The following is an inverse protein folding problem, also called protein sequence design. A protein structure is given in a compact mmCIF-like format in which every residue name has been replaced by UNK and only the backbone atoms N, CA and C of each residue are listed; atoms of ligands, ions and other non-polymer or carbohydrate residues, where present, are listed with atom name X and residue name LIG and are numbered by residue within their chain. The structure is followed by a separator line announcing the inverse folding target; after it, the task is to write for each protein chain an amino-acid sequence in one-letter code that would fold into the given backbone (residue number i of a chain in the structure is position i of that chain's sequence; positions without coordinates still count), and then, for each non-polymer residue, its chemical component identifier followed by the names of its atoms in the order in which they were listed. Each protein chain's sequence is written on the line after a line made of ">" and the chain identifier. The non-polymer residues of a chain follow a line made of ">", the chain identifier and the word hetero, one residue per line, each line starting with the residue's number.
data_IF_679643637212
#
_entry.id   IF_679643637212
#
_cell.length_a   1.000
_cell.length_b   1.000
_cell.length_c   1.000
_cell.angle_alpha   90.00
_cell.angle_beta   90.00
_cell.angle_gamma   90.00
#
_symmetry.space_group_name_H-M   'P 1'
#
loop_
_entity.id
_entity.type
_entity.pdbx_description
1 polymer ?
#
# COMPACT_ATOMS: atom_id res chain seq x y z
N UNK A 1 8.44 15.88 1.13
CA UNK A 1 7.34 15.16 1.07
C UNK A 1 7.56 13.89 1.89
N UNK A 2 6.63 13.87 2.82
CA UNK A 2 6.04 12.43 3.78
C UNK A 2 5.72 11.65 2.90
N UNK A 3 6.31 10.26 2.66
CA UNK A 3 6.36 9.28 1.89
C UNK A 3 5.34 8.31 3.08
N UNK A 4 4.14 7.37 2.51
CA UNK A 4 3.03 6.66 2.76
C UNK A 4 3.54 5.93 4.45
N UNK A 5 4.40 5.58 4.02
CA UNK A 5 5.17 4.98 5.27
C UNK A 5 5.25 5.39 6.66
N UNK A 6 5.71 7.19 6.41
CA UNK A 6 6.20 7.88 7.46
C UNK A 6 4.67 8.45 7.84
N UNK A 7 3.43 8.36 7.19
CA UNK A 7 2.41 9.41 7.45
C UNK A 7 1.44 8.09 8.30
N UNK A 8 1.33 6.61 7.52
CA UNK A 8 0.67 6.26 8.41
C UNK A 8 1.50 5.80 9.65
N UNK A 9 2.69 5.61 10.01
CA UNK A 9 3.44 5.89 11.61
C UNK A 9 2.75 6.67 11.75
N UNK A 10 2.47 8.06 11.94
CA UNK A 10 2.04 9.33 12.07
C UNK A 10 0.67 9.43 12.65
N UNK A 11 0.06 9.35 11.55
CA UNK A 11 -1.26 9.22 12.10
C UNK A 11 -1.86 8.12 12.89
N UNK A 12 -0.89 7.14 12.91
CA UNK A 12 -2.01 5.59 14.05
C UNK A 12 -0.49 6.49 15.72
N UNK A 13 0.42 7.19 15.66
CA UNK A 13 0.99 7.81 16.54
C UNK A 13 -0.10 8.79 17.56
N UNK A 14 -0.45 9.50 16.50
CA UNK A 14 -1.45 10.94 17.19
C UNK A 14 -2.66 10.01 17.41
N UNK A 15 -3.44 9.54 16.49
CA UNK A 15 -4.52 8.53 17.27
C UNK A 15 -4.42 7.88 18.59
N UNK A 16 -3.66 7.11 18.55
CA UNK A 16 -4.09 6.23 19.60
C UNK A 16 -2.83 7.33 21.06
N UNK A 17 -2.50 8.14 20.73
CA UNK A 17 -1.66 8.84 21.61
C UNK A 17 0.30 8.29 21.95
N UNK A 18 0.32 7.59 21.08
CA UNK A 18 1.70 6.34 21.20
C UNK A 18 2.94 7.17 21.26
N UNK A 19 3.93 6.77 21.71
CA UNK A 19 5.90 7.11 21.43
C UNK A 19 5.99 6.19 20.44
N UNK A 20 6.49 6.62 19.81
CA UNK A 20 7.68 5.13 19.16
C UNK A 20 8.88 4.43 19.95
N UNK A 21 8.64 4.21 21.16
CA UNK A 21 9.13 3.76 22.00
C UNK A 21 8.05 2.84 22.37
N UNK A 22 6.86 3.26 22.39
CA UNK A 22 5.91 2.31 22.89
C UNK A 22 5.11 1.50 21.77
N UNK A 23 5.35 1.77 20.70
CA UNK A 23 5.59 0.93 19.48
C UNK A 23 6.29 0.07 19.40
N UNK A 24 7.70 0.46 19.60
CA UNK A 24 8.85 -0.59 18.80
C UNK A 24 8.92 -1.40 20.36
N UNK A 25 7.92 -1.34 21.57
CA UNK A 25 8.18 -2.05 22.53
C UNK A 25 6.67 -3.27 22.02
N UNK A 26 5.59 -2.88 22.00
CA UNK A 26 4.74 -3.72 21.22
C UNK A 26 5.21 -4.49 20.22
N UNK A 27 6.06 -4.17 19.13
CA UNK A 27 6.19 -4.67 18.29
C UNK A 27 7.35 -5.46 18.01
N UNK A 28 7.69 -6.06 19.19
CA UNK A 28 9.54 -6.24 19.25
C UNK A 28 11.01 -5.40 18.09
N UNK A 29 10.38 -4.76 18.06
CA UNK A 29 11.55 -3.99 17.30
C UNK A 29 12.21 -2.88 17.36
N UNK A 30 13.67 -2.62 16.84
CA UNK A 30 14.07 -1.79 17.74
C UNK A 30 13.85 -0.24 17.75
N UNK A 31 13.54 0.49 18.55
CA UNK A 31 13.32 1.95 18.49
C UNK A 31 13.92 2.99 17.52
N UNK A 32 15.35 2.64 17.32
CA UNK A 32 15.68 3.32 16.22
C UNK A 32 15.18 2.67 14.73
N UNK A 33 14.72 1.59 14.75
CA UNK A 33 14.34 1.61 13.43
C UNK A 33 12.99 1.75 13.54
N UNK A 34 12.14 2.30 14.06
CA UNK A 34 10.81 3.23 13.94
C UNK A 34 10.90 4.05 13.92
N UNK A 35 11.71 5.01 14.46
CA UNK A 35 12.25 6.14 14.59
C UNK A 35 12.96 7.03 13.45
N UNK A 36 13.69 5.70 12.62
CA UNK A 36 14.44 5.96 11.18
C UNK A 36 12.95 5.78 10.09
N UNK A 37 12.27 4.70 9.89
CA UNK A 37 11.25 4.74 9.38
C UNK A 37 10.00 5.78 9.47
N UNK A 38 10.21 6.67 10.61
CA UNK A 38 9.00 7.47 10.22
C UNK A 38 9.68 9.00 9.73
N UNK A 39 10.76 9.06 9.98
CA UNK A 39 11.79 9.98 9.92
C UNK A 39 12.43 10.08 8.28
N UNK A 40 12.68 9.26 7.70
CA UNK A 40 13.35 8.69 6.07
C UNK A 40 12.32 9.58 5.27
N UNK A 41 12.81 10.33 4.17
CA UNK A 41 12.00 10.63 3.39
C UNK A 41 11.69 9.63 1.95
N UNK A 42 12.84 8.79 1.65
CA UNK A 42 12.85 7.77 0.77
C UNK A 42 13.51 5.93 1.33
N UNK A 43 13.01 5.05 1.65
CA UNK A 43 13.27 4.02 1.82
C UNK A 43 13.78 3.52 0.90
N UNK A 44 15.04 3.40 0.53
CA UNK A 44 16.03 3.18 -0.38
C UNK A 44 16.00 1.52 -0.76
N UNK A 45 15.22 0.78 0.17
CA UNK A 45 15.37 -0.56 -0.12
C UNK A 45 13.77 -1.54 1.07
N UNK A 46 13.82 -2.32 0.61
CA UNK A 46 12.93 -3.04 1.32
C UNK A 46 12.80 -2.99 2.52
N UNK A 47 12.41 -2.90 3.83
CA UNK A 47 12.95 -3.40 5.23
C UNK A 47 12.57 -5.08 5.13
N UNK A 48 13.43 -5.56 5.92
CA UNK A 48 13.15 -6.52 5.85
C UNK A 48 11.79 -7.40 6.50
N UNK A 49 11.14 -8.71 5.85
CA UNK A 49 10.18 -9.31 6.90
C UNK A 49 9.40 -9.04 7.64
N UNK A 50 10.40 -9.53 9.31
CA UNK A 50 10.30 -9.92 10.15
C UNK A 50 10.49 -7.87 11.01
N UNK A 51 10.71 -7.04 10.51
CA UNK A 51 10.82 -5.98 11.01
C UNK A 51 9.23 -4.91 10.61
N UNK A 52 8.84 -5.44 9.50
CA UNK A 52 7.17 -5.47 9.07
C UNK A 52 6.53 -5.74 9.77
N UNK A 53 6.53 -7.05 10.09
CA UNK A 53 5.61 -7.77 10.88
C UNK A 53 5.60 -7.27 12.54
N UNK A 54 6.89 -6.79 13.14
CA UNK A 54 6.72 -6.31 14.30
C UNK A 54 6.35 -4.80 14.27
N UNK A 55 6.64 -3.77 13.20
CA UNK A 55 5.91 -2.55 12.83
C UNK A 55 4.85 -2.58 12.47
N UNK A 56 4.16 -3.49 12.02
CA UNK A 56 2.56 -4.38 11.99
C UNK A 56 1.60 -4.29 13.57
N UNK A 57 2.55 -5.23 14.04
CA UNK A 57 1.83 -5.47 15.75
C UNK A 57 2.49 -3.92 16.27
N UNK A 58 3.70 -3.53 16.75
CA UNK A 58 3.26 -2.81 17.02
C UNK A 58 2.16 -1.34 16.29
N UNK A 59 2.25 -0.69 15.57
CA UNK A 59 0.73 -0.29 14.71
C UNK A 59 -0.09 -0.54 15.36
N UNK A 60 -0.99 -1.80 15.59
CA UNK A 60 -1.56 -2.76 15.75
C UNK A 60 -2.18 -2.63 14.10
N UNK A 61 -1.73 -2.45 13.08
CA UNK A 61 -2.25 -2.85 11.75
C UNK A 61 -2.04 -3.78 11.09
N UNK A 62 -3.15 -4.74 9.75
CA UNK A 62 -2.89 -5.22 9.30
C UNK A 62 -1.20 -5.28 8.40
N UNK A 63 -0.68 -6.66 8.25
CA UNK A 63 0.68 -6.40 7.68
C UNK A 63 0.74 -6.50 6.15
N UNK A 64 -0.40 -6.68 5.26
CA UNK A 64 -0.59 -5.79 4.20
C UNK A 64 -0.51 -4.60 4.01
N UNK A 65 -1.22 -3.69 5.17
CA UNK A 65 -1.16 -2.27 5.02
C UNK A 65 0.16 -1.61 4.41
N UNK A 66 0.73 -2.42 6.04
CA UNK A 66 1.89 -2.02 6.47
C UNK A 66 3.43 -1.91 5.40
N UNK A 67 3.07 -3.56 4.85
CA UNK A 67 4.17 -3.97 3.17
C UNK A 67 3.67 -2.97 2.28
N UNK A 68 2.25 -2.55 1.66
CA UNK A 68 2.18 -1.88 1.23
C UNK A 68 3.14 -0.57 1.02
N UNK A 69 2.33 0.45 2.26
CA UNK A 69 2.80 1.58 2.59
C UNK A 69 4.83 1.21 2.47
N UNK A 70 5.27 0.12 2.94
CA UNK A 70 6.96 0.40 2.44
C UNK A 70 7.12 0.11 0.95
N UNK A 71 6.21 -0.59 0.50
CA UNK A 71 6.66 -0.38 -1.52
C UNK A 71 6.58 0.65 -1.79
N UNK A 72 5.18 1.69 -1.41
CA UNK A 72 4.48 2.73 -1.82
C UNK A 72 6.82 3.63 -1.53
N UNK A 73 7.17 3.58 -0.16
CA UNK A 73 8.04 4.56 0.42
C UNK A 73 9.13 4.11 -0.48
N UNK A 74 9.37 2.92 -1.11
CA UNK A 74 10.39 2.39 -1.90
C UNK A 74 10.26 2.84 -3.58
N UNK A 75 8.78 3.41 -3.71
CA UNK A 75 8.63 3.75 -5.20
C UNK A 75 7.82 2.65 -5.99
N UNK A 76 7.85 1.32 -5.24
CA UNK A 76 6.69 0.52 -5.52
C UNK A 76 5.12 0.20 -5.48
N UNK A 77 4.59 1.06 -6.56
CA UNK A 77 3.37 0.67 -6.37
C UNK A 77 2.69 -0.58 -6.41
N UNK A 78 2.25 -0.89 -5.54
CA UNK A 78 1.82 -2.39 -5.16
C UNK A 78 0.25 -2.15 -5.36
N UNK A 79 -0.54 -2.52 -6.58
CA UNK A 79 -1.93 -2.48 -6.46
C UNK A 79 -2.30 -3.97 -6.03
N UNK A 80 -2.91 -3.77 -4.77
CA UNK A 80 -3.19 -5.40 -4.23
C UNK A 80 -3.89 -5.06 -2.82
N UNK A 81 -5.14 -5.64 -2.68
CA UNK A 81 -5.88 -4.92 -1.95
C UNK A 81 -5.93 -6.57 -0.55
N UNK A 82 -6.07 -6.04 0.61
CA UNK A 82 -6.04 -7.53 1.68
C UNK A 82 -6.59 -8.60 1.68
N UNK A 83 -6.03 -9.55 0.82
CA UNK A 83 -6.53 -11.02 0.88
C UNK A 83 -5.69 -12.06 2.08
N UNK A 84 -6.20 -12.20 3.19
CA UNK A 84 -6.04 -12.99 4.17
C UNK A 84 -7.14 -13.28 5.29
N UNK A 85 -8.08 -14.04 4.72
CA UNK A 85 -8.38 -14.85 5.42
C UNK A 85 -9.85 -15.36 4.44
N UNK A 86 -9.87 -16.69 4.03
CA UNK A 86 -10.86 -17.72 3.76
C UNK A 86 -11.77 -17.13 2.94
N UNK A 87 -11.78 -17.48 1.81
CA UNK A 87 -13.34 -18.45 1.37
C UNK A 87 -14.47 -17.65 0.83
N UNK A 88 -14.28 -16.34 0.27
CA UNK A 88 -15.06 -15.79 -0.74
C UNK A 88 -14.20 -14.63 -1.43
N UNK A 89 -13.97 -14.59 -2.83
CA UNK A 89 -13.11 -13.44 -3.70
C UNK A 89 -14.64 -12.40 -3.03
N UNK A 90 -14.73 -11.13 -2.33
CA UNK A 90 -15.05 -10.25 -2.30
C UNK A 90 -14.20 -9.77 -3.12
N UNK A 91 -14.78 -8.80 -4.42
CA UNK A 91 -13.70 -7.80 -4.86
C UNK A 91 -13.91 -6.45 -4.18
N UNK A 92 -12.21 -5.91 -4.56
CA UNK A 92 -12.42 -4.86 -3.21
C UNK A 92 -13.40 -3.93 -4.34
N UNK A 93 -14.57 -3.43 -3.46
CA UNK A 93 -15.27 -2.36 -3.37
C UNK A 93 -14.22 -0.98 -3.70
N UNK A 94 -14.03 -0.46 -4.60
CA UNK A 94 -13.96 0.92 -4.37
C UNK A 94 -15.41 1.61 -4.66
N UNK A 95 -15.03 2.69 -4.31
CA UNK A 95 -16.40 2.94 -3.91
C UNK A 95 -17.34 3.43 -5.15
N UNK A 96 -16.90 3.40 -6.31
CA UNK A 96 -17.23 3.58 -7.47
C UNK A 96 -17.82 2.15 -8.20
N UNK A 97 -18.87 1.90 -8.56
CA UNK A 97 -19.92 0.68 -9.26
C UNK A 97 -18.87 0.18 -10.71
N UNK A 98 -18.39 1.39 -10.89
CA UNK A 98 -17.91 1.06 -12.41
C UNK A 98 -16.42 0.32 -12.02
N UNK A 99 -15.83 0.84 -11.62
CA UNK A 99 -14.65 0.36 -10.93
C UNK A 99 -14.85 -1.33 -10.55
N UNK A 100 -15.73 -1.44 -9.50
CA UNK A 100 -15.68 -2.66 -9.56
C UNK A 100 -16.18 -3.89 -10.16
N UNK A 101 -17.36 -3.13 -11.36
CA UNK A 101 -17.34 -4.14 -12.03
C UNK A 101 -16.23 -4.17 -13.14
N UNK A 102 -15.15 -3.83 -13.35
CA UNK A 102 -14.22 -3.60 -14.00
C UNK A 102 -13.34 -4.74 -13.36
N UNK A 103 -13.06 -4.25 -12.22
CA UNK A 103 -12.32 -5.52 -10.68
C UNK A 103 -12.61 -6.74 -11.13
N UNK A 104 -13.97 -7.36 -11.37
CA UNK A 104 -14.58 -8.79 -10.88
C UNK A 104 -14.86 -8.83 -12.72
N UNK A 105 -15.09 -8.32 -13.11
CA UNK A 105 -14.61 -8.77 -14.70
C UNK A 105 -13.43 -9.47 -15.34
N UNK A 106 -12.84 -8.41 -14.90
CA UNK A 106 -10.99 -8.87 -15.42
C UNK A 106 -10.50 -9.76 -14.62
N UNK A 107 -10.59 -10.25 -13.42
CA UNK A 107 -10.76 -11.90 -12.53
C UNK A 107 -11.24 -12.86 -12.97
N UNK A 108 -12.10 -12.85 -13.81
CA UNK A 108 -12.60 -14.01 -15.08
C UNK A 108 -11.71 -13.92 -16.45
N UNK A 109 -11.39 -13.03 -16.99
CA UNK A 109 -10.34 -13.25 -17.60
C UNK A 109 -9.41 -14.04 -18.30
N UNK A 110 -8.52 -14.92 -19.31
CA UNK A 110 -7.88 -15.47 -19.36
C UNK A 110 -6.68 -14.62 -19.46
N UNK A 111 -5.49 -15.16 -19.29
CA UNK A 111 -3.85 -14.26 -19.19
C UNK A 111 -3.86 -13.54 -20.33
N UNK A 112 -4.13 -13.62 -21.46
CA UNK A 112 -4.05 -13.19 -23.24
C UNK A 112 -5.02 -12.33 -23.09
N UNK A 113 -6.27 -12.07 -22.93
CA UNK A 113 -7.26 -11.15 -22.73
C UNK A 113 -6.49 -10.15 -21.60
N UNK A 114 -6.13 -10.41 -20.25
CA UNK A 114 -5.81 -9.27 -19.25
C UNK A 114 -4.53 -8.79 -19.96
N UNK A 115 -3.76 -9.46 -20.56
CA UNK A 115 -2.34 -8.56 -21.13
C UNK A 115 -3.13 -7.27 -22.49
N UNK A 116 -4.25 -7.90 -23.28
CA UNK A 116 -4.97 -6.42 -24.08
C UNK A 116 -5.43 -6.17 -23.25
N UNK A 117 -6.50 -6.18 -22.44
CA UNK A 117 -6.72 -5.22 -21.41
C UNK A 117 -6.03 -4.03 -20.74
N UNK A 118 -4.76 -4.66 -20.22
CA UNK A 118 -3.66 -4.03 -19.23
C UNK A 118 -3.37 -2.55 -20.28
N UNK A 119 -2.48 -3.32 -21.76
CA UNK A 119 -2.57 -2.27 -23.10
C UNK A 119 -3.36 -1.18 -23.74
N UNK A 120 -4.55 -1.96 -23.37
CA UNK A 120 -5.30 -0.68 -23.33
C UNK A 120 -5.61 0.56 -22.06
N UNK A 121 -5.58 0.01 -21.24
CA UNK A 121 -5.52 0.77 -19.91
C UNK A 121 -4.70 1.85 -20.49
N UNK A 122 -3.30 1.60 -20.57
CA UNK A 122 -1.92 2.43 -20.52
C UNK A 122 -2.38 2.69 -21.65
N UNK A 123 -2.79 3.04 -22.88
CA UNK A 123 -3.11 3.67 -23.85
C UNK A 123 -4.29 4.74 -23.66
N UNK A 124 -5.03 4.60 -22.82
CA UNK A 124 -6.21 5.25 -22.50
C UNK A 124 -5.42 6.49 -21.66
N UNK A 125 -4.66 6.26 -20.18
CA UNK A 125 -3.83 6.85 -19.91
C UNK A 125 -2.68 7.68 -20.18
N UNK A 126 -2.34 6.96 -21.36
CA UNK A 126 -1.14 7.75 -21.85
C UNK A 126 -1.69 9.04 -22.74
N UNK A 127 -3.21 8.66 -23.47
CA UNK A 127 -3.62 9.43 -24.06
C UNK A 127 -4.00 11.19 -23.02
N UNK A 128 -5.05 10.47 -22.18
CA UNK A 128 -5.00 11.45 -21.13
C UNK A 128 -4.14 12.72 -20.67
N UNK A 129 -3.38 12.03 -20.25
CA UNK A 129 -1.80 12.52 -20.52
C UNK A 129 -1.31 13.52 -21.46
N UNK A 130 -1.41 13.37 -22.67
CA UNK A 130 -1.37 13.98 -23.58
C UNK A 130 -2.11 14.80 -23.90
N UNK A 131 -3.43 14.97 -23.65
CA UNK A 131 -4.56 15.72 -23.28
C UNK A 131 -4.25 16.79 -22.61
N UNK A 132 -3.64 16.81 -22.00
CA UNK A 132 -3.41 17.85 -20.62
C UNK A 132 -2.08 18.81 -20.79
N UNK A 133 -2.57 19.73 -21.85
CA UNK A 133 -1.69 20.75 -22.16
C UNK A 133 -2.52 21.79 -23.11
N UNK A 134 -2.35 23.34 -22.09
CA UNK A 134 -3.26 24.14 -22.31
C UNK A 134 -4.85 24.17 -21.57
N UNK A 135 -4.85 24.30 -20.15
CA UNK A 135 -5.92 25.21 -19.57
C UNK A 135 -5.09 25.45 -17.75
#
# INVERSE_FOLDING_TARGET
>A
MANALQQLIRERLDREGWSYGEVARRGGVPRSTVHHLATTDRVVRMPQAGTLEGLAKGLELPLDTVRRAAAEACGIHVYGSPAGESDTPAAPRSGDPEVDLLIASVQRLSSDDRRHVAALVESLLGRSAKQAPDA
#
